data_IF_537347018464
#
_entry.id   IF_537347018464
#
_cell.length_a   1.000
_cell.length_b   1.000
_cell.length_c   1.000
_cell.angle_alpha   90.00
_cell.angle_beta   90.00
_cell.angle_gamma   90.00
#
_symmetry.space_group_name_H-M   'P 1'
#
loop_
_entity.id
_entity.type
_entity.pdbx_description
1 polymer ?
#
# COMPACT_ATOMS: atom_id res chain seq x y z
N UNK A 1 17.26 15.33 -12.96
CA UNK A 1 17.00 13.89 -12.72
C UNK A 1 16.04 13.48 -12.68
N UNK A 2 15.96 12.39 -13.48
CA UNK A 2 14.56 11.56 -13.61
C UNK A 2 14.14 11.01 -12.29
N UNK A 3 12.61 11.58 -11.84
CA UNK A 3 12.51 11.18 -10.58
C UNK A 3 10.86 10.03 -11.11
N UNK A 4 11.18 8.79 -10.10
CA UNK A 4 10.64 7.96 -10.56
C UNK A 4 9.18 8.36 -11.09
N UNK A 5 8.34 8.05 -11.34
CA UNK A 5 7.08 8.56 -11.39
C UNK A 5 6.11 6.82 -10.98
N UNK A 6 6.06 7.08 -9.47
CA UNK A 6 5.12 6.29 -8.90
C UNK A 6 3.74 6.47 -9.11
N UNK A 7 3.22 5.08 -9.55
CA UNK A 7 1.13 5.36 -9.48
C UNK A 7 0.99 5.42 -8.22
N UNK A 8 0.61 6.12 -8.10
CA UNK A 8 -0.57 6.30 -6.44
C UNK A 8 -1.88 5.37 -6.91
N UNK A 9 -1.87 4.56 -6.01
CA UNK A 9 -3.61 3.97 -6.26
C UNK A 9 -4.26 4.09 -4.76
N UNK A 10 -5.58 4.46 -4.40
CA UNK A 10 -6.09 3.70 -3.26
C UNK A 10 -6.83 2.87 -3.24
N UNK A 11 -6.65 1.75 -2.17
CA UNK A 11 -6.90 0.84 -2.30
C UNK A 11 -7.53 0.36 -0.78
N UNK A 12 -8.38 -0.86 -0.61
CA UNK A 12 -8.32 -1.39 0.98
C UNK A 12 -8.01 -2.00 1.53
N UNK A 13 -7.56 -2.41 2.61
CA UNK A 13 -6.80 -3.22 3.09
C UNK A 13 -7.62 -4.51 3.19
N UNK A 14 -7.64 -5.93 2.89
CA UNK A 14 -8.63 -7.04 3.13
C UNK A 14 -7.68 -7.81 4.22
N UNK A 15 -6.36 -8.05 4.14
CA UNK A 15 -5.98 -8.54 4.85
C UNK A 15 -4.63 -8.25 5.55
N UNK A 16 -4.32 -9.07 6.56
CA UNK A 16 -2.64 -8.72 7.03
C UNK A 16 -1.81 -9.90 6.44
N UNK A 17 -1.36 -9.51 5.91
CA UNK A 17 0.00 -10.73 5.97
C UNK A 17 0.90 -10.57 6.95
N UNK A 18 2.24 -11.33 7.13
CA UNK A 18 3.67 -11.76 8.07
C UNK A 18 4.63 -9.72 7.59
N UNK A 19 5.26 -9.70 8.47
CA UNK A 19 6.31 -8.76 8.55
C UNK A 19 5.97 -7.42 7.79
N UNK A 20 4.90 -6.73 8.37
CA UNK A 20 4.65 -5.32 8.02
C UNK A 20 3.78 -5.40 6.37
N UNK A 21 3.07 -6.68 5.80
CA UNK A 21 2.75 -6.84 4.65
C UNK A 21 1.63 -7.14 4.72
N UNK A 22 0.89 -6.06 3.53
CA UNK A 22 -0.60 -6.01 3.75
C UNK A 22 -1.49 -6.61 2.21
N UNK A 23 -2.49 -7.35 1.97
CA UNK A 23 -2.78 -7.38 1.04
C UNK A 23 -4.42 -6.50 0.71
N UNK A 24 -3.70 -5.30 -0.16
CA UNK A 24 -4.42 -4.42 -0.89
C UNK A 24 -5.78 -4.69 -2.00
N UNK A 25 -6.96 -4.66 -1.98
CA UNK A 25 -7.83 -4.30 -2.92
C UNK A 25 -8.05 -3.40 -3.38
N UNK A 26 -8.04 -2.69 -4.92
CA UNK A 26 -7.99 -2.04 -5.56
C UNK A 26 -9.31 -1.81 -6.02
N UNK A 27 -10.26 -0.21 -6.59
CA UNK A 27 -11.22 -0.79 -6.69
C UNK A 27 -11.91 -1.60 -7.72
N UNK A 28 -10.58 -1.53 -8.84
CA UNK A 28 -11.26 -3.11 -10.11
C UNK A 28 -11.81 -4.06 -9.16
N UNK A 29 -11.47 -4.18 -8.20
CA UNK A 29 -11.05 -5.87 -7.43
C UNK A 29 -9.86 -6.46 -7.71
N UNK A 30 -8.53 -5.88 -8.72
CA UNK A 30 -7.43 -6.05 -8.39
C UNK A 30 -6.84 -6.07 -7.16
N UNK A 31 -6.10 -7.53 -6.59
CA UNK A 31 -5.22 -7.20 -5.36
C UNK A 31 -4.35 -6.91 -5.50
N UNK A 32 -3.66 -6.68 -4.52
CA UNK A 32 -1.82 -6.42 -4.90
C UNK A 32 -1.25 -6.62 -3.69
N UNK A 33 -0.22 -6.88 -3.39
CA UNK A 33 0.99 -7.27 -2.05
C UNK A 33 1.74 -5.82 -1.57
N UNK A 34 1.19 -5.56 -0.51
CA UNK A 34 2.29 -3.99 -0.16
C UNK A 34 2.78 -4.15 1.02
N UNK A 35 3.58 -3.61 1.22
CA UNK A 35 4.66 -3.21 2.60
C UNK A 35 4.18 -1.76 3.10
N UNK A 36 4.23 -1.72 4.51
CA UNK A 36 3.99 -0.29 5.05
C UNK A 36 5.72 0.27 4.64
N UNK A 37 5.77 1.78 4.39
CA UNK A 37 6.87 2.52 4.17
C UNK A 37 7.77 2.86 5.87
N UNK A 38 9.22 2.84 5.58
CA UNK A 38 9.63 2.99 6.66
C UNK A 38 9.42 4.11 7.41
N UNK A 39 8.95 5.01 7.03
CA UNK A 39 8.24 6.87 7.53
C UNK A 39 6.64 5.81 8.49
N UNK A 40 6.07 5.24 7.59
CA UNK A 40 4.52 4.65 8.54
C UNK A 40 5.29 4.07 9.78
N UNK A 41 6.21 3.06 9.40
CA UNK A 41 6.61 2.20 10.51
C UNK A 41 7.26 2.93 11.95
N UNK A 42 7.46 3.64 11.75
CA UNK A 42 8.36 4.66 12.42
C UNK A 42 7.62 5.50 13.61
N UNK A 43 5.88 5.75 12.34
CA UNK A 43 5.12 6.76 13.57
C UNK A 43 4.13 5.07 14.31
N UNK A 44 4.44 4.20 14.04
CA UNK A 44 3.47 3.14 14.61
C UNK A 44 1.75 3.33 13.92
N UNK A 45 1.86 3.63 12.78
CA UNK A 45 0.48 2.99 12.43
C UNK A 45 -0.42 2.07 12.56
N UNK A 46 -0.96 1.90 12.83
CA UNK A 46 -1.60 0.87 12.83
C UNK A 46 -3.04 0.28 11.69
N UNK A 47 -2.27 -0.64 11.07
CA UNK A 47 -3.31 -0.93 9.66
C UNK A 47 -3.98 -2.02 10.00
N UNK A 48 -5.10 -2.26 9.84
CA UNK A 48 -6.18 -2.94 10.05
C UNK A 48 -7.08 -3.59 8.71
N UNK A 49 -7.49 -4.60 8.59
CA UNK A 49 -8.32 -4.89 7.19
C UNK A 49 -9.52 -3.71 7.46
N UNK A 50 -9.78 -3.20 6.54
CA UNK A 50 -10.94 -2.29 6.35
C UNK A 50 -10.48 -1.45 5.97
N UNK A 51 -9.41 -1.26 6.53
CA UNK A 51 -8.71 0.36 6.25
C UNK A 51 -8.43 0.82 4.77
N UNK A 52 -8.52 1.95 4.39
CA UNK A 52 -8.13 2.39 3.03
C UNK A 52 -7.04 3.04 3.34
N UNK A 53 -5.78 2.92 1.95
CA UNK A 53 -5.22 3.52 2.47
C UNK A 53 -5.08 3.78 0.69
N UNK A 54 -3.24 4.78 0.53
CA UNK A 54 -2.84 5.27 -0.54
C UNK A 54 -1.85 4.22 -1.01
N UNK A 55 -1.35 3.59 -2.04
CA UNK A 55 -0.41 3.08 -2.18
C UNK A 55 0.59 3.11 -2.93
N UNK A 56 1.09 3.14 -3.17
CA UNK A 56 2.74 3.86 -4.14
C UNK A 56 3.08 2.67 -5.33
N UNK A 57 2.92 2.39 -6.36
CA UNK A 57 3.55 1.23 -6.89
C UNK A 57 4.43 1.51 -8.11
N UNK A 58 5.36 0.67 -8.30
CA UNK A 58 6.37 0.71 -9.86
C UNK A 58 5.78 1.02 -11.06
N UNK A 59 5.58 1.68 -11.97
CA UNK A 59 5.08 1.20 -13.32
C UNK A 59 5.51 -0.30 -13.83
N UNK A 60 6.76 -0.60 -12.72
CA UNK A 60 7.45 -2.31 -13.65
C UNK A 60 6.46 -2.39 -13.57
N UNK A 61 6.02 -2.64 -12.03
CA UNK A 61 5.55 -4.32 -11.28
C UNK A 61 4.38 -3.69 -10.51
N UNK A 62 3.44 -4.01 -11.28
CA UNK A 62 1.61 -3.58 -10.44
C UNK A 62 1.08 -4.39 -9.85
N UNK A 63 2.02 -5.81 -9.44
CA UNK A 63 1.63 -6.64 -8.40
C UNK A 63 2.18 -6.23 -7.01
N UNK A 64 3.32 -5.10 -6.96
CA UNK A 64 3.54 -4.89 -5.21
C UNK A 64 4.00 -3.45 -5.25
N UNK A 65 3.56 -2.98 -4.07
CA UNK A 65 3.42 -1.62 -3.58
C UNK A 65 3.58 -1.24 -2.39
N UNK A 66 4.25 -0.01 -2.12
CA UNK A 66 4.26 0.36 -0.77
C UNK A 66 3.31 1.16 -0.01
N UNK A 67 2.84 1.27 1.17
CA UNK A 67 1.28 1.67 1.38
C UNK A 67 2.35 2.93 2.39
N UNK A 68 1.85 4.56 1.23
CA UNK A 68 2.21 5.50 2.04
C UNK A 68 1.50 6.40 2.57
N UNK A 69 0.25 5.84 2.85
CA UNK A 69 -0.51 6.73 3.20
C UNK A 69 -1.86 5.76 3.79
N UNK A 70 -2.39 6.71 5.11
CA UNK A 70 -3.54 5.71 5.92
C UNK A 70 -4.43 6.54 5.93
N UNK A 71 -5.75 6.79 4.98
CA UNK A 71 -6.78 7.39 5.38
C UNK A 71 -7.48 7.03 6.60
N UNK A 72 -8.25 7.95 7.22
CA UNK A 72 -8.49 7.73 8.63
C UNK A 72 -9.80 7.13 7.83
#
# INVERSE_FOLDING_TARGET
MAKQNAIELDGTIVEALSNAMFRVERENGHQITAHISGKMRMHYIKILPGDKVRVEMSPYDLSKGRIAFRYK
#
